data_IF_534479850247
#
_entry.id   IF_534479850247
#
_cell.length_a   1.000
_cell.length_b   1.000
_cell.length_c   1.000
_cell.angle_alpha   90.00
_cell.angle_beta   90.00
_cell.angle_gamma   90.00
#
_symmetry.space_group_name_H-M   'P 1'
#
loop_
_entity.id
_entity.type
_entity.pdbx_description
1 polymer ?
#
# COMPACT_ATOMS: atom_id res chain seq x y z
N UNK A 1 6.16 0.11 -11.95
CA UNK A 1 5.34 0.22 -11.06
C UNK A 1 4.31 1.79 -11.54
N UNK A 2 3.31 2.13 -11.58
CA UNK A 2 2.82 3.44 -12.20
C UNK A 2 3.21 4.58 -11.26
N UNK A 3 3.77 5.42 -11.54
CA UNK A 3 4.21 6.45 -10.30
C UNK A 3 2.96 7.23 -9.41
N UNK A 4 3.61 7.47 -7.99
CA UNK A 4 2.61 8.11 -6.81
C UNK A 4 1.24 8.66 -7.49
N UNK A 5 1.68 9.52 -8.37
CA UNK A 5 1.19 10.96 -9.10
C UNK A 5 -0.16 10.36 -9.90
N UNK A 6 0.80 9.27 -10.81
CA UNK A 6 -0.30 8.91 -12.32
C UNK A 6 -1.08 7.89 -11.32
N UNK A 7 -0.78 7.26 -9.82
CA UNK A 7 -2.28 6.68 -9.13
C UNK A 7 -2.74 7.57 -8.46
N UNK A 8 -2.57 8.85 -8.06
CA UNK A 8 -3.44 9.60 -7.64
C UNK A 8 -4.49 10.23 -8.31
N UNK A 9 -4.22 10.08 -10.08
CA UNK A 9 -5.04 10.56 -11.03
C UNK A 9 -7.05 10.04 -10.91
N UNK A 10 -6.86 8.52 -10.32
CA UNK A 10 -7.68 7.62 -9.69
C UNK A 10 -8.91 8.59 -9.04
N UNK A 11 -8.03 9.42 -8.28
CA UNK A 11 -8.95 10.09 -6.65
C UNK A 11 -9.94 11.37 -7.54
N UNK A 12 -9.59 11.76 -9.11
CA UNK A 12 -10.09 12.95 -9.22
C UNK A 12 -11.79 13.04 -9.13
N UNK A 13 -12.04 14.50 -8.75
CA UNK A 13 -13.30 14.17 -8.55
C UNK A 13 -14.25 13.45 -6.96
N UNK A 14 -13.46 12.52 -6.78
CA UNK A 14 -13.98 11.39 -5.88
C UNK A 14 -14.59 12.21 -4.35
N UNK A 15 -15.11 11.49 -3.77
CA UNK A 15 -15.61 12.73 -2.68
C UNK A 15 -15.73 11.89 -1.44
N UNK A 16 -15.60 10.07 -1.51
CA UNK A 16 -15.88 9.14 -0.71
C UNK A 16 -14.57 8.34 -0.92
N UNK A 17 -14.38 7.57 0.60
CA UNK A 17 -13.05 6.80 0.07
C UNK A 17 -13.12 5.95 1.35
N UNK A 18 -12.53 4.84 0.90
CA UNK A 18 -12.42 3.78 2.16
C UNK A 18 -10.96 3.54 2.28
N UNK A 19 -10.32 3.00 2.85
CA UNK A 19 -8.52 2.12 3.43
C UNK A 19 -8.90 0.97 3.54
N UNK A 20 -8.77 0.18 2.63
CA UNK A 20 -8.46 -1.35 3.75
C UNK A 20 -7.30 -1.68 3.48
N UNK A 21 -6.65 -2.29 5.05
CA UNK A 21 -5.35 -2.46 5.41
C UNK A 21 -5.18 -4.07 5.36
N UNK A 22 -4.47 -4.74 4.47
CA UNK A 22 -3.88 -6.10 4.76
C UNK A 22 -3.00 -6.46 6.05
N UNK A 23 -3.42 -7.44 6.89
CA UNK A 23 -2.77 -8.07 7.58
C UNK A 23 -1.50 -8.21 7.13
N UNK A 24 -0.10 -8.08 7.94
CA UNK A 24 0.99 -8.26 7.68
C UNK A 24 1.16 -8.82 6.13
N UNK A 25 0.92 -7.62 5.23
CA UNK A 25 0.84 -8.01 3.10
C UNK A 25 1.77 -9.59 2.77
N UNK A 26 2.78 -8.81 2.73
CA UNK A 26 4.08 -9.88 2.43
C UNK A 26 3.65 -11.00 2.54
N UNK A 27 3.39 -11.85 4.22
CA UNK A 27 3.14 -13.12 4.92
C UNK A 27 1.76 -13.44 4.33
N UNK A 28 0.73 -12.39 3.04
CA UNK A 28 -0.24 -12.78 2.66
C UNK A 28 0.10 -14.13 1.53
N UNK A 29 1.75 -13.87 0.41
CA UNK A 29 2.10 -14.25 -0.50
C UNK A 29 2.42 -15.58 -0.23
N UNK A 30 1.85 -16.74 -0.35
CA UNK A 30 2.62 -18.18 -0.86
C UNK A 30 3.99 -18.11 -1.48
N UNK A 31 5.13 -18.88 -1.19
CA UNK A 31 5.83 -18.88 -2.04
C UNK A 31 6.07 -20.31 -2.99
N UNK A 32 5.93 -20.00 -4.34
CA UNK A 32 6.25 -21.59 -5.09
C UNK A 32 7.14 -22.31 -4.13
N UNK A 33 7.49 -23.67 -4.22
CA UNK A 33 8.04 -24.86 -3.18
C UNK A 33 9.86 -24.63 -3.96
N UNK A 34 10.10 -24.17 -4.98
CA UNK A 34 11.51 -23.95 -5.58
C UNK A 34 11.51 -22.56 -4.77
N UNK A 35 10.81 -21.50 -5.04
CA UNK A 35 11.51 -20.12 -4.25
C UNK A 35 11.42 -20.56 -2.96
N UNK A 36 10.80 -21.03 -1.99
CA UNK A 36 11.03 -21.49 -0.73
C UNK A 36 12.08 -21.65 -0.77
N UNK A 37 12.36 -22.55 -1.23
CA UNK A 37 14.20 -23.56 -0.74
C UNK A 37 15.18 -22.27 -0.42
N UNK A 38 14.93 -21.15 -1.59
CA UNK A 38 16.00 -20.21 -1.58
C UNK A 38 15.89 -19.13 -0.04
N UNK A 39 15.07 -19.56 0.58
CA UNK A 39 14.96 -18.91 1.65
C UNK A 39 15.41 -19.40 3.26
N UNK A 40 15.81 -20.76 2.80
CA UNK A 40 16.48 -21.25 3.94
C UNK A 40 17.18 -20.43 4.64
N UNK A 41 17.25 -21.06 6.31
CA UNK A 41 17.70 -19.93 7.40
C UNK A 41 18.17 -21.12 8.42
N UNK A 42 19.41 -20.43 9.33
CA UNK A 42 19.87 -21.87 9.72
C UNK A 42 19.12 -20.86 11.12
N UNK A 43 18.69 -22.03 12.13
CA UNK A 43 18.46 -21.93 13.76
C UNK A 43 19.61 -22.95 14.33
N UNK A 44 19.78 -22.64 15.72
CA UNK A 44 20.46 -23.58 16.46
C UNK A 44 19.59 -24.66 16.81
N UNK A 45 18.70 -25.16 16.47
CA UNK A 45 17.51 -26.54 16.29
C UNK A 45 17.22 -26.52 14.67
N UNK A 46 17.91 -26.06 13.86
CA UNK A 46 18.10 -26.74 12.38
C UNK A 46 17.94 -25.90 11.43
N UNK A 47 17.65 -26.39 10.82
CA UNK A 47 17.11 -25.66 8.73
C UNK A 47 15.92 -25.20 8.95
N UNK A 48 15.45 -24.49 8.69
CA UNK A 48 13.99 -23.86 8.28
C UNK A 48 14.17 -23.04 6.99
N UNK A 49 12.75 -23.66 6.20
CA UNK A 49 12.66 -21.91 5.31
C UNK A 49 11.19 -21.24 5.25
N UNK A 50 11.48 -20.42 4.92
CA UNK A 50 9.54 -19.66 4.56
C UNK A 50 8.58 -20.64 3.61
N UNK A 51 7.77 -20.76 4.08
CA UNK A 51 6.65 -21.08 3.31
C UNK A 51 5.91 -19.94 2.36
N UNK A 52 5.42 -18.47 3.03
CA UNK A 52 5.27 -17.49 2.84
C UNK A 52 6.43 -16.30 2.34
N UNK A 53 6.08 -15.43 1.59
CA UNK A 53 7.25 -14.23 1.09
C UNK A 53 7.60 -13.43 2.55
N UNK A 54 9.01 -13.88 2.55
CA UNK A 54 9.35 -12.93 3.82
C UNK A 54 10.03 -11.49 3.61
N UNK A 55 10.16 -10.81 5.04
CA UNK A 55 11.15 -9.71 4.17
C UNK A 55 12.73 -9.95 4.32
N UNK A 56 12.62 -8.65 3.82
CA UNK A 56 14.76 -8.60 3.67
C UNK A 56 15.10 -9.16 1.65
N UNK A 57 13.74 -9.53 0.93
CA UNK A 57 14.17 -9.59 -0.28
C UNK A 57 14.01 -8.56 -1.00
N UNK A 58 14.98 -8.45 -1.91
CA UNK A 58 14.89 -7.24 -2.73
C UNK A 58 13.75 -7.06 -3.76
N UNK A 59 13.19 -8.68 -4.42
CA UNK A 59 12.44 -8.43 -5.20
C UNK A 59 10.89 -8.45 -4.55
N UNK A 60 10.72 -8.58 -3.29
CA UNK A 60 10.07 -9.22 -2.48
C UNK A 60 8.94 -7.90 -2.97
N UNK A 61 9.14 -6.34 -3.00
CA UNK A 61 7.75 -5.16 -2.91
C UNK A 61 7.48 -5.43 -4.44
N UNK A 62 8.35 -5.67 -5.67
CA UNK A 62 7.95 -5.62 -7.07
C UNK A 62 6.90 -6.47 -7.24
N UNK A 63 6.85 -7.96 -6.75
CA UNK A 63 6.62 -9.25 -7.18
C UNK A 63 4.67 -9.01 -6.50
N UNK A 64 4.94 -7.92 -5.06
CA UNK A 64 4.05 -7.75 -4.51
C UNK A 64 2.66 -7.42 -4.83
N UNK A 65 3.70 -5.83 -5.33
CA UNK A 65 2.75 -4.89 -6.29
C UNK A 65 2.20 -5.34 -7.70
N UNK A 66 2.69 -6.26 -8.09
CA UNK A 66 2.36 -6.86 -9.71
C UNK A 66 1.65 -7.72 -9.27
N UNK A 67 1.18 -8.57 -8.07
CA UNK A 67 -0.21 -9.62 -7.77
C UNK A 67 -1.06 -8.40 -7.69
N UNK A 68 -1.16 -7.33 -6.63
CA UNK A 68 -2.36 -5.93 -6.48
C UNK A 68 -2.49 -6.19 -7.71
N UNK A 69 -1.59 -5.77 -8.66
CA UNK A 69 -2.14 -4.70 -9.64
C UNK A 69 -3.01 -5.95 -10.58
N UNK A 70 -2.68 -7.21 -10.94
CA UNK A 70 -3.42 -8.00 -11.43
C UNK A 70 -4.69 -8.21 -10.61
N UNK A 71 -4.72 -8.36 -9.64
CA UNK A 71 -6.04 -8.57 -8.74
C UNK A 71 -7.11 -7.12 -9.14
N UNK A 72 -6.49 -5.89 -9.36
CA UNK A 72 -7.41 -4.42 -9.37
C UNK A 72 -7.77 -4.63 -10.59
N UNK A 73 -7.51 -5.25 -11.55
CA UNK A 73 -7.07 -4.01 -13.20
C UNK A 73 -8.47 -4.08 -13.52
N UNK A 74 -9.25 -4.46 -13.26
CA UNK A 74 -10.74 -4.50 -13.27
C UNK A 74 -11.54 -3.67 -12.95
N UNK A 75 -10.91 -3.06 -11.88
CA UNK A 75 -11.95 -1.82 -10.93
C UNK A 75 -11.69 -0.48 -10.64
N UNK A 76 -12.48 0.23 -11.52
CA UNK A 76 -12.72 1.60 -11.82
C UNK A 76 -12.34 2.50 -9.84
N UNK A 77 -11.92 3.21 -9.89
CA UNK A 77 -11.86 4.27 -8.67
C UNK A 77 -11.29 3.47 -7.55
N UNK A 78 -10.35 1.84 -7.60
CA UNK A 78 -9.26 0.82 -6.82
C UNK A 78 -7.96 0.99 -6.78
N UNK A 79 -7.48 1.31 -6.03
CA UNK A 79 -6.01 2.01 -5.96
C UNK A 79 -5.55 1.01 -4.94
N UNK A 80 -4.61 -0.10 -5.29
CA UNK A 80 -3.53 -0.84 -4.46
C UNK A 80 -2.03 -0.49 -4.28
N UNK A 81 -1.89 -0.31 -2.69
CA UNK A 81 -0.23 0.16 -2.73
C UNK A 81 0.21 -0.81 -1.93
N UNK A 82 0.78 -1.83 -2.16
CA UNK A 82 1.84 -2.81 -0.94
C UNK A 82 0.25 -3.22 -0.29
N UNK A 83 0.21 -3.08 1.16
CA UNK A 83 -0.65 -3.66 1.95
C UNK A 83 -1.95 -2.71 2.40
N UNK A 84 -2.11 -1.69 1.53
CA UNK A 84 -3.29 -1.21 1.59
C UNK A 84 -4.12 -0.83 0.38
N UNK A 85 -5.58 -0.66 0.47
CA UNK A 85 -6.07 -0.58 -0.71
C UNK A 85 -7.32 0.77 -0.68
N UNK A 86 -6.99 1.88 -1.53
CA UNK A 86 -7.77 2.40 -1.33
C UNK A 86 -8.85 2.26 -2.44
N UNK A 87 -10.23 2.63 -1.82
CA UNK A 87 -11.48 2.94 -2.92
C UNK A 87 -12.04 4.27 -2.62
N UNK A 88 -12.68 4.83 -3.82
CA UNK A 88 -12.86 6.06 -3.72
C UNK A 88 -14.08 6.35 -5.22
N UNK A 89 -14.68 6.98 -4.57
CA UNK A 89 -16.45 7.19 -5.79
C UNK A 89 -16.91 8.65 -5.14
N UNK A 90 -17.30 9.32 -6.60
CA UNK A 90 -17.43 10.58 -6.38
C UNK A 90 -19.20 10.48 -6.04
N UNK A 91 -20.30 9.03 -5.95
CA UNK A 91 -21.01 8.75 -5.33
C UNK A 91 -21.36 7.87 -4.09
N UNK A 92 -21.79 7.82 -3.22
CA UNK A 92 -22.07 6.95 -2.36
C UNK A 92 -22.08 4.99 -2.90
N UNK A 93 -23.28 5.29 -3.93
CA UNK A 93 -23.59 4.21 -4.26
C UNK A 93 -21.96 3.65 -5.17
N UNK A 94 -21.39 4.22 -5.91
CA UNK A 94 -19.92 4.08 -6.88
C UNK A 94 -18.76 3.49 -6.10
N UNK A 95 -19.24 4.37 -5.06
CA UNK A 95 -17.54 3.37 -3.61
C UNK A 95 -18.06 2.35 -3.38
N UNK A 96 -19.44 2.05 -2.96
CA UNK A 96 -19.61 0.98 -2.17
C UNK A 96 -20.02 -0.54 -3.21
N UNK A 97 -20.23 0.11 -4.44
CA UNK A 97 -20.07 -0.94 -5.58
C UNK A 97 -18.80 -1.34 -5.81
N UNK A 98 -17.70 -0.73 -5.67
CA UNK A 98 -16.09 -0.70 -5.61
C UNK A 98 -15.39 -1.64 -4.45
N UNK A 99 -16.39 -1.46 -3.18
CA UNK A 99 -15.88 -1.91 -1.72
C UNK A 99 -16.38 -2.88 -1.85
N UNK A 100 -17.44 -3.70 -2.34
CA UNK A 100 -18.09 -4.87 -2.24
C UNK A 100 -17.21 -5.68 -3.05
N UNK A 101 -16.39 -5.22 -4.10
CA UNK A 101 -16.18 -6.28 -5.38
C UNK A 101 -14.45 -5.77 -4.36
N UNK A 102 -13.59 -5.35 -4.43
CA UNK A 102 -12.57 -5.33 -3.44
C UNK A 102 -12.85 -6.60 -2.04
N UNK A 103 -13.22 -6.52 -1.52
CA UNK A 103 -13.86 -7.09 -0.10
C UNK A 103 -13.85 -8.72 -0.76
N UNK A 104 -14.96 -8.85 -1.74
CA UNK A 104 -15.26 -9.95 -2.79
C UNK A 104 -13.93 -10.31 -2.70
N UNK A 105 -12.44 -9.84 -3.61
CA UNK A 105 -11.82 -10.24 -4.44
C UNK A 105 -10.53 -10.70 -2.86
N UNK A 106 -10.95 -10.00 -2.16
CA UNK A 106 -9.78 -10.55 -1.05
C UNK A 106 -10.22 -11.22 -0.06
N UNK A 107 -11.59 -11.77 0.02
CA UNK A 107 -11.92 -12.41 1.14
C UNK A 107 -11.75 -13.88 -0.49
N UNK A 108 -12.11 -13.99 -1.49
CA UNK A 108 -11.88 -15.52 -2.40
C UNK A 108 -10.41 -15.53 -2.73
N UNK A 109 -9.36 -14.56 -2.08
CA UNK A 109 -8.08 -14.88 -2.03
C UNK A 109 -7.33 -15.34 -0.92
N UNK A 110 -8.65 -15.63 -0.18
CA UNK A 110 -7.70 -15.61 1.74
C UNK A 110 -7.00 -14.82 2.25
N UNK A 111 -7.01 -13.15 1.41
CA UNK A 111 -6.79 -12.12 2.34
C UNK A 111 -7.24 -11.79 3.67
N UNK A 112 -6.39 -11.99 4.87
CA UNK A 112 -6.64 -11.44 6.29
C UNK A 112 -6.65 -9.42 6.35
N UNK A 113 -7.92 -9.27 6.95
CA UNK A 113 -7.63 -7.46 7.08
C UNK A 113 -7.55 -7.25 8.55
N UNK A 114 -6.48 -6.01 8.55
CA UNK A 114 -6.55 -5.29 10.06
C UNK A 114 -7.74 -4.20 10.18
N UNK A 115 -8.61 -4.47 10.79
CA UNK A 115 -9.53 -4.04 11.42
C UNK A 115 -9.48 -2.65 11.91
N UNK A 116 -8.40 -2.84 12.98
CA UNK A 116 -8.08 -1.36 13.27
C UNK A 116 -7.23 -0.08 12.57
N UNK A 117 -7.15 -0.94 10.97
CA UNK A 117 -6.47 0.04 10.47
C UNK A 117 -7.27 0.23 9.08
N UNK A 118 -8.68 -0.43 9.29
CA UNK A 118 -9.24 -0.02 8.22
C UNK A 118 -10.09 0.81 8.34
N UNK A 119 -10.23 1.78 7.15
CA UNK A 119 -11.59 3.43 7.54
C UNK A 119 -12.54 2.83 6.61
N UNK A 120 -13.54 3.23 6.72
CA UNK A 120 -14.12 3.02 5.62
C UNK A 120 -15.04 4.57 5.33
N UNK A 121 -15.85 4.63 4.20
CA UNK A 121 -16.62 5.92 3.97
C UNK A 121 -16.16 7.52 4.73
N UNK A 122 -15.08 7.44 4.37
CA UNK A 122 -14.83 9.10 4.98
C UNK A 122 -14.49 9.91 4.02
N UNK A 123 -14.97 11.30 4.09
CA UNK A 123 -14.61 12.48 3.09
C UNK A 123 -13.08 13.15 2.57
N UNK A 124 -12.36 12.16 4.06
CA UNK A 124 -11.01 12.12 3.57
C UNK A 124 -10.01 11.44 4.41
N UNK A 125 -9.00 11.24 3.83
CA UNK A 125 -7.86 9.93 4.26
C UNK A 125 -6.71 10.38 4.22
N UNK A 126 -5.76 9.80 4.87
CA UNK A 126 -3.97 9.71 4.86
C UNK A 126 -3.90 9.41 4.06
N UNK A 127 -3.02 9.18 2.96
CA UNK A 127 -2.42 7.97 1.88
C UNK A 127 -1.62 8.47 1.04
N UNK A 128 -0.04 7.82 1.76
CA UNK A 128 1.14 8.33 0.99
C UNK A 128 1.62 9.27 1.54
N UNK A 129 1.73 9.67 2.68
CA UNK A 129 2.37 10.68 3.76
C UNK A 129 0.86 12.17 2.90
N UNK A 130 0.08 12.30 2.10
CA UNK A 130 -0.83 13.46 1.83
C UNK A 130 -2.25 13.18 2.39
N UNK A 131 -2.79 13.84 2.55
CA UNK A 131 -4.06 14.17 2.66
C UNK A 131 -5.02 14.35 1.37
N UNK A 132 -6.01 13.39 0.90
CA UNK A 132 -6.74 13.22 0.46
C UNK A 132 -8.21 13.79 0.53
N UNK A 133 -8.73 14.32 -0.31
CA UNK A 133 -9.89 15.35 0.16
C UNK A 133 -11.02 15.14 -1.22
N UNK A 134 -12.21 15.77 -0.91
CA UNK A 134 -13.02 16.42 -2.11
C UNK A 134 -12.80 17.29 -2.66
N UNK A 135 -11.57 18.20 -2.12
CA UNK A 135 -11.24 19.79 -2.12
C UNK A 135 -9.69 18.87 -2.95
N UNK A 136 -9.60 18.42 -2.90
CA UNK A 136 -7.97 18.41 -3.45
C UNK A 136 -7.01 17.38 -2.58
N UNK A 137 -5.67 17.33 -3.00
CA UNK A 137 -4.76 16.79 -2.35
C UNK A 137 -3.53 17.59 -2.05
N UNK A 138 -3.43 17.18 -0.49
CA UNK A 138 -2.65 18.33 0.38
C UNK A 138 -1.73 17.34 1.13
N UNK A 139 -0.63 18.21 1.04
CA UNK A 139 0.89 16.97 1.80
C UNK A 139 0.33 16.77 3.30
N UNK A 140 0.61 15.87 3.86
CA UNK A 140 0.44 15.53 5.55
C UNK A 140 1.51 16.69 5.92
N UNK A 141 1.21 17.32 6.60
CA UNK A 141 1.73 18.52 8.01
C UNK A 141 2.37 17.59 8.56
N UNK A 142 2.39 16.95 9.20
CA UNK A 142 3.07 15.84 9.96
C UNK A 142 4.38 15.41 9.39
N UNK A 143 4.17 14.78 8.24
CA UNK A 143 5.40 14.29 7.51
C UNK A 143 6.23 15.77 7.18
N UNK A 144 6.05 16.61 6.74
CA UNK A 144 6.30 18.00 6.44
C UNK A 144 7.07 18.85 7.59
N UNK A 145 6.99 18.21 8.79
CA UNK A 145 7.70 19.11 10.11
C UNK A 145 9.06 18.49 10.10
N UNK A 146 9.63 17.12 10.16
CA UNK A 146 10.44 16.76 10.29
C UNK A 146 11.49 17.34 9.33
N UNK A 147 11.42 17.86 8.22
CA UNK A 147 11.65 18.39 6.97
C UNK A 147 11.72 20.02 7.30
N UNK A 148 11.09 20.56 7.71
CA UNK A 148 10.84 22.02 8.33
C UNK A 148 11.97 22.08 9.16
N UNK A 149 12.17 21.21 10.16
CA UNK A 149 13.09 20.98 11.48
C UNK A 149 14.29 20.68 11.09
N UNK A 150 14.82 20.71 9.86
CA UNK A 150 16.36 20.12 9.53
C UNK A 150 17.49 21.19 9.91
N UNK A 151 17.69 21.11 10.57
CA UNK A 151 18.79 22.50 10.91
C UNK A 151 19.75 22.68 9.64
N UNK A 152 19.73 23.68 9.52
CA UNK A 152 20.97 24.53 8.20
C UNK A 152 21.76 24.16 7.82
N UNK A 153 23.03 23.32 8.93
CA UNK A 153 24.02 23.15 9.12
C UNK A 153 24.60 21.79 8.95
N UNK A 154 23.56 21.09 8.74
CA UNK A 154 23.75 19.29 8.12
C UNK A 154 23.77 19.33 7.03
N UNK A 155 23.28 19.94 6.14
CA UNK A 155 23.02 19.76 4.22
C UNK A 155 24.70 20.03 3.45
N UNK A 156 26.11 20.61 4.26
CA UNK A 156 26.79 20.71 3.51
C UNK A 156 27.39 19.40 3.51
N UNK A 157 27.01 18.37 4.81
CA UNK A 157 27.77 17.39 4.37
C UNK A 157 27.22 16.06 3.44
N UNK A 158 26.06 16.44 2.99
CA UNK A 158 25.51 15.19 2.73
C UNK A 158 24.51 15.43 1.20
N UNK A 159 25.59 16.08 0.53
CA UNK A 159 24.91 16.60 -0.58
C UNK A 159 24.38 15.60 -1.52
N UNK A 160 24.75 13.99 -1.80
CA UNK A 160 24.34 13.56 -2.19
C UNK A 160 22.61 12.87 -2.21
N UNK A 161 22.03 12.86 -0.89
CA UNK A 161 20.79 12.49 -0.19
C UNK A 161 19.34 13.13 -0.87
N UNK A 162 19.48 14.51 -1.37
CA UNK A 162 18.83 15.23 -1.69
C UNK A 162 17.97 15.61 -3.18
N UNK A 163 18.65 14.75 -3.79
CA UNK A 163 17.72 15.36 -5.29
C UNK A 163 18.32 14.06 -5.89
N UNK A 164 17.32 12.90 -5.96
CA UNK A 164 17.17 11.96 -6.90
C UNK A 164 15.55 11.42 -7.24
#
# INVERSE_FOLDING_TARGET
>A
MASVDYTLTEFNNAKIFSIIDATSGFWQIMLHPESSAFTTFIAPFGRFKFKRLPFGISSAPEVFQKRIGECLKDLNGVVGLMDEFVVCGETEKEHDEGLYQVLQILQDSGWTLNEEKCQFRKKSIKFLGRIISADGICPDLTKTEAIKKIHRQLILQSSSVFLA
#
